data_IF_537380598603
#
_entry.id   IF_537380598603
#
_cell.length_a   1.000
_cell.length_b   1.000
_cell.length_c   1.000
_cell.angle_alpha   90.00
_cell.angle_beta   90.00
_cell.angle_gamma   90.00
#
_symmetry.space_group_name_H-M   'P 1'
#
loop_
_entity.id
_entity.type
_entity.pdbx_description
1 polymer ?
#
# COMPACT_ATOMS: atom_id res chain seq x y z
N UNK A 1 33.47 15.46 -0.69
CA UNK A 1 31.88 15.49 -0.32
C UNK A 1 31.20 14.19 -0.16
N UNK A 2 31.19 13.22 0.96
CA UNK A 2 30.80 12.20 1.13
C UNK A 2 29.55 12.64 1.97
N UNK A 3 28.66 12.75 1.08
CA UNK A 3 27.06 12.74 1.25
C UNK A 3 26.31 11.23 1.01
N UNK A 4 25.48 10.89 2.39
CA UNK A 4 24.97 9.72 3.07
C UNK A 4 25.54 8.67 2.24
N UNK A 5 26.60 8.00 3.12
CA UNK A 5 26.92 6.54 3.02
C UNK A 5 25.84 5.77 3.78
N UNK A 6 24.96 6.51 4.24
CA UNK A 6 23.59 5.40 4.67
C UNK A 6 23.08 4.29 3.66
N UNK A 7 22.57 3.34 4.45
CA UNK A 7 22.11 2.24 3.85
C UNK A 7 20.55 2.58 2.59
N UNK A 8 20.29 3.74 2.93
CA UNK A 8 18.75 4.46 2.36
C UNK A 8 19.41 5.53 1.40
N UNK A 9 20.97 6.08 1.14
CA UNK A 9 21.24 6.66 0.55
C UNK A 9 20.97 7.14 -1.02
N UNK A 10 22.07 5.73 -1.69
CA UNK A 10 21.84 5.27 -2.77
C UNK A 10 21.40 4.18 -3.74
N UNK A 11 20.44 3.88 -3.93
CA UNK A 11 20.93 2.82 -5.74
C UNK A 11 21.51 2.81 -6.49
N UNK A 12 22.72 2.43 -6.99
CA UNK A 12 22.79 2.24 -8.59
C UNK A 12 22.85 3.52 -9.08
N UNK A 13 23.84 4.65 -7.87
CA UNK A 13 23.67 6.38 -8.20
C UNK A 13 22.78 7.05 -8.00
N UNK A 14 21.66 6.68 -7.92
CA UNK A 14 19.73 7.28 -7.80
C UNK A 14 19.55 7.62 -6.03
N UNK A 15 19.34 8.63 -5.76
CA UNK A 15 18.73 8.83 -4.24
C UNK A 15 17.71 7.53 -4.37
N UNK A 16 17.35 6.93 -3.34
CA UNK A 16 16.79 5.94 -3.25
C UNK A 16 15.07 6.17 -2.94
N UNK A 17 15.37 7.54 -2.27
CA UNK A 17 13.85 8.12 -1.62
C UNK A 17 12.89 8.39 -2.60
N UNK A 18 12.97 8.59 -4.03
CA UNK A 18 12.15 8.94 -4.92
C UNK A 18 12.10 7.68 -5.96
N UNK A 19 13.22 6.71 -5.73
CA UNK A 19 12.67 5.47 -6.39
C UNK A 19 11.45 4.95 -5.73
N UNK A 20 11.22 4.60 -4.30
CA UNK A 20 10.56 3.84 -3.53
C UNK A 20 9.08 4.60 -3.46
N UNK A 21 9.13 5.90 -3.76
CA UNK A 21 8.13 7.19 -3.83
C UNK A 21 7.19 6.78 -5.42
N UNK A 22 7.90 7.10 -6.08
CA UNK A 22 7.14 6.22 -7.73
C UNK A 22 7.18 4.88 -7.43
N UNK A 23 7.89 3.74 -6.96
CA UNK A 23 7.20 2.66 -6.82
C UNK A 23 6.05 2.82 -5.93
N UNK A 24 5.46 2.85 -4.79
CA UNK A 24 4.37 3.24 -3.94
C UNK A 24 3.35 3.96 -5.33
N UNK A 25 3.35 5.06 -5.32
CA UNK A 25 2.50 5.94 -6.32
C UNK A 25 2.07 5.34 -7.43
N UNK A 26 2.62 4.10 -8.10
CA UNK A 26 2.06 3.33 -9.33
C UNK A 26 1.51 2.04 -8.25
N UNK A 27 2.14 0.94 -7.51
CA UNK A 27 1.73 0.42 -7.27
C UNK A 27 0.45 0.16 -5.91
N UNK A 28 0.24 1.18 -4.98
CA UNK A 28 -0.93 1.63 -4.50
C UNK A 28 -2.11 1.55 -5.39
N UNK A 29 -2.49 2.49 -5.89
CA UNK A 29 -3.48 2.63 -7.03
C UNK A 29 -3.73 1.18 -7.92
N UNK A 30 -2.90 0.34 -8.48
CA UNK A 30 -2.79 -0.66 -8.98
C UNK A 30 -3.70 -1.37 -7.82
N UNK A 31 -3.42 -1.50 -6.95
CA UNK A 31 -3.57 -2.83 -6.07
C UNK A 31 -5.03 -2.31 -5.65
N UNK A 32 -5.35 -0.92 -5.66
CA UNK A 32 -6.56 -0.40 -5.07
C UNK A 32 -7.55 -0.61 -6.05
N UNK A 33 -7.71 -0.49 -7.03
CA UNK A 33 -7.90 -0.98 -8.20
C UNK A 33 -8.17 -2.31 -8.66
N UNK A 34 -7.53 -3.19 -8.23
CA UNK A 34 -7.35 -4.88 -8.08
C UNK A 34 -8.54 -5.17 -6.83
N UNK A 35 -8.18 -4.48 -6.09
CA UNK A 35 -9.44 -4.61 -4.67
C UNK A 35 -10.44 -4.35 -5.02
N UNK A 36 -10.71 -3.09 -5.24
CA UNK A 36 -12.15 -2.86 -5.58
C UNK A 36 -13.19 -3.88 -6.61
N UNK A 37 -12.40 -4.47 -7.56
CA UNK A 37 -12.45 -5.27 -8.51
C UNK A 37 -12.87 -6.80 -7.53
N UNK A 38 -12.26 -6.82 -6.78
CA UNK A 38 -11.84 -8.12 -6.19
C UNK A 38 -13.66 -8.27 -4.93
N UNK A 39 -13.64 -6.82 -4.96
CA UNK A 39 -15.21 -6.86 -3.71
C UNK A 39 -16.26 -7.05 -4.51
N UNK A 40 -16.08 -6.79 -6.03
CA UNK A 40 -17.53 -6.74 -6.47
C UNK A 40 -17.57 -8.21 -7.38
N UNK A 41 -16.37 -9.34 -7.66
CA UNK A 41 -16.08 -9.83 -8.65
C UNK A 41 -15.86 -11.26 -7.84
N UNK A 42 -16.66 -12.01 -7.38
CA UNK A 42 -15.55 -13.10 -6.60
C UNK A 42 -14.45 -13.97 -7.29
N UNK A 43 -15.20 -14.10 -9.23
CA UNK A 43 -14.28 -15.11 -9.63
C UNK A 43 -12.60 -14.76 -9.83
N UNK A 44 -13.26 -13.18 -9.91
CA UNK A 44 -11.60 -12.54 -10.22
C UNK A 44 -10.94 -12.70 -9.51
N UNK A 45 -11.61 -12.53 -7.84
CA UNK A 45 -10.61 -12.58 -6.42
C UNK A 45 -9.95 -14.30 -6.27
N UNK A 46 -11.02 -14.88 -7.05
CA UNK A 46 -10.43 -16.15 -7.10
C UNK A 46 -9.45 -16.59 -7.66
N UNK A 47 -9.02 -16.12 -9.00
CA UNK A 47 -8.29 -16.12 -10.04
C UNK A 47 -6.94 -15.81 -9.73
N UNK A 48 -7.17 -14.08 -9.29
CA UNK A 48 -5.97 -13.27 -9.73
C UNK A 48 -5.54 -12.68 -7.91
N UNK A 49 -6.84 -12.96 -7.47
CA UNK A 49 -6.46 -12.55 -5.66
C UNK A 49 -5.14 -12.77 -4.97
N UNK A 50 -4.25 -14.16 -5.29
CA UNK A 50 -2.76 -14.11 -4.60
C UNK A 50 -2.03 -12.88 -5.44
N UNK A 51 -2.36 -13.03 -6.56
CA UNK A 51 -1.36 -11.93 -7.42
C UNK A 51 -1.31 -10.49 -6.74
N UNK A 52 -3.00 -10.04 -6.81
CA UNK A 52 -3.04 -8.65 -5.93
C UNK A 52 -2.49 -8.77 -4.44
N UNK A 53 -2.26 -9.95 -4.38
CA UNK A 53 -2.16 -9.43 -2.63
C UNK A 53 -0.79 -9.58 -2.59
N UNK A 54 0.32 -10.72 -3.52
CA UNK A 54 1.58 -10.40 -3.54
C UNK A 54 1.78 -8.99 -3.85
N UNK A 55 1.08 -8.10 -4.93
CA UNK A 55 1.43 -6.64 -5.71
C UNK A 55 1.05 -5.66 -4.66
N UNK A 56 0.47 -6.07 -3.66
CA UNK A 56 -0.42 -5.32 -2.50
C UNK A 56 0.76 -5.21 -1.45
N UNK A 57 1.30 -6.44 -0.85
CA UNK A 57 2.98 -6.48 -0.13
C UNK A 57 3.89 -5.82 0.02
N UNK A 58 4.28 -5.82 -1.64
CA UNK A 58 5.36 -5.61 -2.43
C UNK A 58 4.85 -3.29 -1.82
N UNK A 59 3.74 -3.50 -2.86
CA UNK A 59 3.69 -2.08 -2.34
C UNK A 59 3.82 -1.43 -0.87
N UNK A 60 2.92 -2.49 0.12
CA UNK A 60 3.32 -1.92 1.24
C UNK A 60 4.67 -1.70 2.24
N UNK A 61 5.19 -3.07 1.60
CA UNK A 61 7.23 -2.30 1.50
C UNK A 61 7.13 -1.29 1.00
N UNK A 62 7.31 -1.06 -0.08
CA UNK A 62 7.37 0.29 -0.96
C UNK A 62 7.13 1.24 -0.27
N UNK A 63 5.82 1.58 0.33
CA UNK A 63 5.43 3.12 1.30
C UNK A 63 6.51 2.74 2.52
N UNK A 64 6.62 1.82 3.37
CA UNK A 64 7.59 1.56 4.45
C UNK A 64 8.90 2.19 4.48
N UNK A 65 9.43 1.79 3.29
CA UNK A 65 10.54 2.14 2.54
C UNK A 65 10.81 3.35 2.52
N UNK A 66 9.50 4.25 1.73
CA UNK A 66 9.20 5.46 1.36
C UNK A 66 9.61 6.13 2.39
N UNK A 67 8.61 6.16 3.50
CA UNK A 67 8.63 6.65 4.83
C UNK A 67 10.05 7.11 5.71
N UNK A 68 10.92 5.90 5.73
CA UNK A 68 11.61 5.73 6.44
C UNK A 68 13.05 6.39 5.96
N UNK A 69 13.30 6.39 4.11
CA UNK A 69 13.83 7.24 3.44
C UNK A 69 13.54 8.57 3.49
N UNK A 70 12.61 8.48 3.78
CA UNK A 70 11.87 10.16 3.46
C UNK A 70 12.49 11.15 5.41
N UNK A 71 12.03 10.46 6.39
CA UNK A 71 12.70 10.55 7.52
C UNK A 71 14.18 10.96 7.50
N UNK A 72 14.92 9.91 7.38
CA UNK A 72 16.54 10.19 7.21
C UNK A 72 16.58 11.29 6.06
N UNK A 73 15.74 11.85 4.64
CA UNK A 73 16.60 12.66 4.07
C UNK A 73 16.43 13.97 4.37
N UNK A 74 15.12 14.22 5.33
CA UNK A 74 14.53 15.39 6.11
C UNK A 74 15.80 16.26 6.59
N UNK A 75 16.24 15.41 7.73
CA UNK A 75 17.27 15.37 8.82
C UNK A 75 18.68 16.05 8.29
N UNK A 76 18.92 15.35 7.06
CA UNK A 76 19.84 15.63 6.28
C UNK A 76 19.91 17.36 6.01
N UNK A 77 18.26 17.70 5.55
CA UNK A 77 18.24 18.98 4.77
C UNK A 77 17.77 19.87 5.65
N UNK A 78 18.13 19.67 6.82
CA UNK A 78 17.14 20.80 8.18
C UNK A 78 16.06 21.52 7.39
N UNK A 79 15.43 20.88 6.69
CA UNK A 79 13.74 21.42 6.17
C UNK A 79 13.17 20.45 7.41
N UNK A 80 11.69 21.84 7.75
CA UNK A 80 10.46 21.00 8.12
C UNK A 80 9.83 20.95 6.76
N UNK A 81 9.28 19.64 6.07
CA UNK A 81 8.97 19.05 5.01
C UNK A 81 7.46 19.31 5.15
N UNK A 82 6.78 19.85 5.91
CA UNK A 82 5.36 20.60 6.49
C UNK A 82 4.49 19.08 6.67
N UNK A 83 3.20 19.02 5.66
CA UNK A 83 2.28 18.36 5.63
C UNK A 83 2.57 17.05 4.71
N UNK A 84 3.33 17.27 3.98
CA UNK A 84 4.24 15.86 3.03
C UNK A 84 4.46 15.33 3.88
N UNK A 85 5.64 15.54 5.12
CA UNK A 85 6.10 14.48 5.95
C UNK A 85 5.21 13.76 7.01
N UNK A 86 4.09 14.83 7.33
CA UNK A 86 3.01 13.95 8.36
C UNK A 86 1.97 13.08 7.81
N UNK A 87 1.77 13.43 6.56
CA UNK A 87 1.31 12.47 5.73
C UNK A 87 1.89 11.15 5.35
N UNK A 88 3.23 11.30 5.39
CA UNK A 88 4.26 10.24 5.15
C UNK A 88 4.37 9.19 6.06
N UNK A 89 4.24 9.58 7.40
CA UNK A 89 4.20 9.25 8.39
C UNK A 89 3.13 8.31 8.64
N UNK A 90 1.91 8.41 8.06
CA UNK A 90 0.36 7.62 8.54
C UNK A 90 -0.03 6.64 7.34
N UNK A 91 0.71 7.43 6.24
CA UNK A 91 0.64 6.82 4.94
C UNK A 91 0.96 4.72 4.69
N UNK A 92 1.85 4.30 5.71
CA UNK A 92 1.88 3.09 5.79
C UNK A 92 1.00 2.07 6.70
N UNK A 93 -0.28 3.18 7.75
CA UNK A 93 -0.81 2.68 8.64
C UNK A 93 -2.38 2.75 7.84
N UNK A 94 -2.70 3.58 6.70
CA UNK A 94 -3.82 4.18 6.08
C UNK A 94 -3.81 2.45 5.07
N UNK A 95 -2.67 2.14 4.29
CA UNK A 95 -2.33 1.35 3.50
C UNK A 95 -2.59 -0.18 3.77
N UNK A 96 -2.14 -0.53 5.57
CA UNK A 96 -1.83 -1.78 5.95
C UNK A 96 -3.53 -2.39 5.86
N UNK A 97 -4.41 -1.60 6.45
CA UNK A 97 -5.75 -2.86 6.19
C UNK A 97 -6.36 -3.24 5.08
N UNK A 98 -6.42 -2.20 3.93
CA UNK A 98 -6.27 -2.98 2.49
C UNK A 98 -5.45 -4.22 2.86
N UNK A 99 -4.07 -4.23 2.57
CA UNK A 99 -3.65 -5.67 2.44
C UNK A 99 -3.60 -6.41 3.02
N UNK A 100 -4.72 -6.52 4.36
CA UNK A 100 -5.02 -7.56 5.30
C UNK A 100 -6.83 -7.90 4.76
N UNK A 101 -7.13 -6.83 4.37
CA UNK A 101 -8.97 -7.00 3.71
C UNK A 101 -8.33 -7.86 2.29
N UNK A 102 -7.48 -7.26 1.36
CA UNK A 102 -6.80 -8.50 0.34
C UNK A 102 -6.82 -9.75 0.57
N UNK A 103 -5.96 -9.85 1.52
CA UNK A 103 -6.03 -11.49 1.97
C UNK A 103 -7.14 -12.16 2.27
N UNK A 104 -8.16 -11.42 3.26
CA UNK A 104 -9.10 -12.05 4.14
C UNK A 104 -10.28 -12.34 2.84
N UNK A 105 -10.41 -11.22 2.04
CA UNK A 105 -11.07 -10.89 0.82
C UNK A 105 -10.91 -12.74 -0.30
N UNK A 106 -9.60 -12.75 -0.73
CA UNK A 106 -9.22 -14.04 -1.17
C UNK A 106 -9.16 -15.42 -1.05
N UNK A 107 -9.38 -15.41 0.60
CA UNK A 107 -9.12 -16.83 1.34
C UNK A 107 -11.06 -16.93 1.87
N UNK A 108 -11.37 -16.05 1.80
CA UNK A 108 -12.75 -16.56 1.49
C UNK A 108 -13.51 -16.77 0.26
N UNK A 109 -13.07 -15.89 -0.60
CA UNK A 109 -13.67 -16.33 -2.18
C UNK A 109 -13.46 -17.78 -2.57
N UNK A 110 -11.96 -18.01 -2.16
CA UNK A 110 -11.28 -19.67 -1.99
C UNK A 110 -11.91 -20.49 -1.59
N UNK A 111 -12.27 -20.57 -0.27
CA UNK A 111 -13.35 -21.52 0.35
C UNK A 111 -14.94 -21.72 0.19
N UNK A 112 -14.97 -21.03 -0.84
CA UNK A 112 -16.34 -21.13 -0.99
C UNK A 112 -17.55 -20.29 0.07
N UNK A 113 -18.53 -20.88 -0.11
CA UNK A 113 -19.58 -20.62 1.19
C UNK A 113 -19.59 -21.25 2.00
N UNK A 114 -18.35 -21.57 2.83
CA UNK A 114 -18.20 -22.48 3.77
C UNK A 114 -17.74 -21.63 4.61
N UNK A 115 -16.60 -20.54 4.56
CA UNK A 115 -16.55 -19.74 5.55
C UNK A 115 -16.95 -18.13 5.12
N UNK A 116 -17.79 -17.50 6.36
CA UNK A 116 -18.41 -16.65 7.06
C UNK A 116 -20.09 -16.54 5.86
N UNK A 117 -21.03 -16.13 6.60
CA UNK A 117 -22.35 -15.75 6.29
C UNK A 117 -22.27 -14.47 5.27
N UNK A 118 -23.67 -14.51 4.47
CA UNK A 118 -23.21 -12.89 3.56
C UNK A 118 -23.56 -12.31 4.22
N UNK A 119 -23.42 -11.81 5.41
CA UNK A 119 -22.88 -10.23 5.93
C UNK A 119 -21.97 -10.55 6.51
N UNK A 120 -20.71 -11.33 6.81
CA UNK A 120 -19.44 -10.84 6.78
C UNK A 120 -19.11 -10.94 5.76
N UNK A 121 -19.20 -11.68 4.14
CA UNK A 121 -18.96 -11.32 3.25
C UNK A 121 -18.99 -9.60 2.51
N UNK A 122 -20.42 -9.47 3.15
CA UNK A 122 -20.60 -7.97 2.60
C UNK A 122 -19.95 -7.03 3.37
N UNK A 123 -19.55 -7.20 4.67
CA UNK A 123 -18.72 -6.15 5.50
C UNK A 123 -17.28 -5.95 5.14
N UNK A 124 -16.78 -7.68 4.91
CA UNK A 124 -15.26 -7.65 3.96
C UNK A 124 -15.27 -6.65 2.97
N UNK A 125 -16.41 -6.96 1.86
CA UNK A 125 -16.54 -6.20 0.77
C UNK A 125 -16.34 -4.64 1.25
N UNK A 126 -17.35 -4.15 1.50
CA UNK A 126 -17.28 -2.54 1.86
C UNK A 126 -15.89 -2.02 2.97
N UNK A 127 -15.62 -3.00 3.62
CA UNK A 127 -14.26 -2.14 4.42
C UNK A 127 -13.17 -2.94 3.47
N UNK A 128 -13.13 -3.23 2.43
CA UNK A 128 -12.13 -3.18 1.58
C UNK A 128 -12.29 -2.47 0.34
N UNK A 129 -13.61 -2.10 -0.23
CA UNK A 129 -14.12 -0.82 -0.71
C UNK A 129 -13.30 0.90 0.12
N UNK A 130 -13.65 0.73 1.29
CA UNK A 130 -13.59 2.23 2.27
C UNK A 130 -11.81 2.07 2.36
N UNK A 131 -10.85 0.73 2.70
CA UNK A 131 -9.79 1.28 2.61
C UNK A 131 -9.10 1.37 1.02
N UNK A 132 -9.43 0.50 0.31
CA UNK A 132 -8.92 0.82 -1.15
C UNK A 132 -9.15 2.52 -1.65
N UNK A 133 -10.47 2.85 -1.45
CA UNK A 133 -10.68 4.36 -1.64
C UNK A 133 -9.80 5.38 -0.62
N UNK A 134 -9.76 5.15 0.48
CA UNK A 134 -8.60 5.71 1.55
C UNK A 134 -6.95 5.51 1.63
N UNK A 135 -6.75 4.37 1.14
CA UNK A 135 -4.94 4.39 -0.16
C UNK A 135 -5.21 5.32 -0.91
N UNK A 136 -6.13 5.18 -1.62
CA UNK A 136 -6.04 5.80 -3.43
C UNK A 136 -5.75 7.78 -2.63
N UNK A 137 -7.11 7.96 -1.90
CA UNK A 137 -6.55 9.04 -1.49
C UNK A 137 -5.45 9.97 -0.59
N UNK A 138 -5.07 8.66 0.19
CA UNK A 138 -3.90 9.24 0.90
C UNK A 138 -2.38 9.35 0.02
N UNK A 139 -1.99 8.10 -1.32
CA UNK A 139 -1.93 8.51 -2.31
C UNK A 139 -1.58 9.77 -3.33
N UNK A 140 -2.48 10.36 -3.17
CA UNK A 140 -2.60 11.56 -4.15
C UNK A 140 -1.97 12.46 -3.02
N UNK A 141 -2.43 12.61 -1.56
CA UNK A 141 -2.56 13.68 -0.71
C UNK A 141 -0.60 13.72 -0.48
N UNK A 142 -0.06 12.44 -0.67
CA UNK A 142 1.60 12.45 -0.04
C UNK A 142 2.20 12.74 -1.58
#
# INVERSE_FOLDING_TARGET
MLIASGPFGMLAGLPLHPLLVHSAVVLVPLVAIGALVMSYLPSFSRRHGKLILILALIAQVSVFLAKMSGEAFSEILDKNVGKHAELGEIAPLVTLPMVALIYLRWRMDRAGSSIGNVVIRRLTSVALVVSSLASLVMIFLV
#
